data_IF_008795558256
#
_entry.id   IF_008795558256
#
_cell.length_a   1.000
_cell.length_b   1.000
_cell.length_c   1.000
_cell.angle_alpha   90.00
_cell.angle_beta   90.00
_cell.angle_gamma   90.00
#
_symmetry.space_group_name_H-M   'P 1'
#
loop_
_entity.id
_entity.type
_entity.pdbx_description
1 polymer ?
#
# COMPACT_ATOMS: atom_id res chain seq x y z
N UNK A 1 7.46 -30.28 19.27
CA UNK A 1 7.62 -29.20 18.45
C UNK A 1 8.17 -29.00 17.35
N UNK A 2 7.74 -28.69 16.14
CA UNK A 2 8.58 -28.90 15.07
C UNK A 2 9.45 -27.44 15.42
N UNK A 3 10.55 -27.48 14.52
CA UNK A 3 11.75 -26.55 14.62
C UNK A 3 11.40 -25.72 13.30
N UNK A 4 12.05 -24.62 13.10
CA UNK A 4 12.73 -24.50 12.10
C UNK A 4 13.85 -24.91 11.62
N UNK A 5 13.83 -25.22 10.10
CA UNK A 5 14.27 -25.93 9.32
C UNK A 5 15.67 -25.14 8.64
N UNK A 6 16.73 -25.48 8.20
CA UNK A 6 17.46 -24.95 7.08
C UNK A 6 16.88 -24.85 5.82
N UNK A 7 16.29 -25.93 5.59
CA UNK A 7 15.50 -25.49 4.42
C UNK A 7 14.33 -24.42 4.14
N UNK A 8 13.49 -24.06 5.62
CA UNK A 8 12.95 -23.30 5.71
C UNK A 8 13.99 -21.78 5.55
N UNK A 9 14.91 -21.83 6.45
CA UNK A 9 15.79 -20.41 5.86
C UNK A 9 16.41 -19.98 4.93
N UNK A 10 17.09 -21.37 3.72
CA UNK A 10 17.59 -21.30 2.78
C UNK A 10 15.73 -20.54 1.87
N UNK A 11 15.04 -21.41 1.92
CA UNK A 11 14.03 -20.69 1.37
C UNK A 11 13.55 -19.18 1.39
N UNK A 12 13.78 -19.00 2.48
CA UNK A 12 13.16 -17.45 3.00
C UNK A 12 14.56 -16.48 2.05
N UNK A 13 15.72 -16.73 2.30
CA UNK A 13 16.68 -16.31 1.69
C UNK A 13 17.03 -16.24 0.02
N UNK A 14 15.85 -16.93 -0.86
CA UNK A 14 16.06 -17.28 -2.10
C UNK A 14 17.71 -18.19 -2.02
N UNK A 15 18.11 -19.04 -1.36
CA UNK A 15 19.51 -19.85 -1.49
C UNK A 15 19.14 -20.99 -1.50
N UNK A 16 19.78 -21.92 -2.54
CA UNK A 16 19.61 -23.77 -2.31
C UNK A 16 21.29 -24.07 -1.82
N UNK A 17 22.31 -23.63 -1.36
CA UNK A 17 23.49 -23.85 -0.34
C UNK A 17 23.64 -23.03 0.83
N UNK A 18 23.98 -23.65 1.39
CA UNK A 18 24.64 -23.04 3.15
C UNK A 18 25.80 -22.34 3.37
N UNK A 19 25.33 -21.13 4.34
CA UNK A 19 26.61 -20.64 4.32
C UNK A 19 27.39 -20.61 5.75
N UNK A 20 28.26 -20.52 6.59
CA UNK A 20 28.85 -20.21 7.67
C UNK A 20 28.07 -19.72 8.94
N UNK A 21 27.45 -18.71 8.31
CA UNK A 21 26.67 -17.97 9.28
C UNK A 21 24.98 -18.63 9.48
N UNK A 22 24.60 -19.69 8.65
CA UNK A 22 23.59 -19.67 8.28
C UNK A 22 22.65 -20.25 9.38
N UNK A 23 23.80 -21.11 10.13
CA UNK A 23 23.65 -22.11 11.58
C UNK A 23 23.57 -21.06 12.71
N UNK A 24 24.27 -20.01 12.52
CA UNK A 24 23.67 -18.94 13.79
C UNK A 24 22.80 -18.36 14.00
N UNK A 25 22.29 -17.78 12.58
CA UNK A 25 20.77 -17.44 12.33
C UNK A 25 19.54 -17.89 12.21
N UNK A 26 19.85 -18.80 11.91
CA UNK A 26 18.92 -19.96 12.45
C UNK A 26 18.60 -20.38 13.41
N UNK A 27 19.73 -20.52 14.35
CA UNK A 27 19.65 -20.89 15.67
C UNK A 27 19.13 -19.42 16.13
N UNK A 28 19.05 -18.46 16.14
CA UNK A 28 18.46 -17.23 16.43
C UNK A 28 16.99 -17.42 16.31
N UNK A 29 16.57 -17.41 15.24
CA UNK A 29 15.32 -17.65 14.75
C UNK A 29 14.45 -18.64 15.38
N UNK A 30 14.78 -19.73 15.82
CA UNK A 30 14.28 -20.59 16.83
C UNK A 30 14.80 -20.57 17.75
N UNK A 31 15.26 -19.45 18.54
CA UNK A 31 14.95 -18.91 20.19
C UNK A 31 14.14 -17.91 20.39
N UNK A 32 13.90 -17.09 18.98
CA UNK A 32 12.85 -16.27 18.57
C UNK A 32 11.21 -16.92 18.97
N UNK A 33 11.29 -17.81 17.95
CA UNK A 33 10.29 -18.58 17.58
C UNK A 33 8.96 -18.26 18.94
N UNK A 34 9.34 -19.12 20.71
CA UNK A 34 8.33 -19.35 21.11
C UNK A 34 8.07 -17.71 21.79
N UNK A 35 8.60 -16.69 21.21
CA UNK A 35 8.05 -15.44 21.86
C UNK A 35 6.96 -15.15 20.24
N UNK A 36 7.28 -15.59 19.36
CA UNK A 36 6.44 -15.02 18.22
C UNK A 36 5.08 -15.74 18.62
N UNK A 37 5.16 -17.42 18.59
CA UNK A 37 4.21 -18.24 19.19
C UNK A 37 3.58 -17.80 20.62
N UNK A 38 4.07 -17.15 21.68
CA UNK A 38 3.49 -16.82 22.60
C UNK A 38 2.80 -15.70 22.72
N UNK A 39 3.26 -14.32 21.64
CA UNK A 39 2.69 -13.08 21.63
C UNK A 39 0.98 -13.26 21.12
N UNK A 40 0.35 -12.13 21.46
CA UNK A 40 -0.96 -11.80 20.97
C UNK A 40 -0.79 -11.57 19.48
N UNK A 41 0.03 -11.23 18.92
CA UNK A 41 0.36 -10.87 17.39
C UNK A 41 -0.20 -12.20 16.77
N UNK A 42 0.93 -13.62 17.15
CA UNK A 42 0.41 -14.80 16.21
C UNK A 42 0.13 -15.89 17.21
N UNK A 43 -0.55 -16.08 18.25
CA UNK A 43 -0.68 -16.95 18.86
C UNK A 43 -1.81 -17.78 18.42
N UNK A 44 -2.63 -17.28 17.69
CA UNK A 44 -3.85 -17.89 17.02
C UNK A 44 -4.12 -18.09 15.56
N UNK A 45 -2.50 -18.12 15.09
CA UNK A 45 -2.03 -18.32 13.39
C UNK A 45 -1.63 -19.76 13.18
N UNK A 46 -1.20 -19.82 12.16
CA UNK A 46 -0.49 -21.34 12.14
C UNK A 46 0.73 -21.26 12.33
N UNK A 47 1.20 -23.00 12.15
CA UNK A 47 2.80 -22.54 12.58
C UNK A 47 3.56 -22.24 11.54
N UNK A 48 2.83 -22.05 10.34
CA UNK A 48 3.86 -21.43 9.09
C UNK A 48 3.97 -20.12 9.28
N UNK A 49 2.94 -18.94 9.62
CA UNK A 49 2.84 -18.04 10.11
C UNK A 49 3.74 -17.31 11.12
N UNK A 50 3.54 -18.04 12.34
CA UNK A 50 4.73 -17.65 13.14
C UNK A 50 6.11 -18.39 12.86
N UNK A 51 6.40 -19.10 12.30
CA UNK A 51 7.90 -19.52 11.38
C UNK A 51 8.46 -18.34 10.44
N UNK A 52 7.56 -17.67 9.67
CA UNK A 52 7.69 -16.67 8.99
C UNK A 52 7.53 -15.52 9.99
N UNK A 53 7.18 -14.94 11.11
CA UNK A 53 7.72 -13.96 11.33
C UNK A 53 9.08 -14.10 12.08
N UNK A 54 9.12 -15.75 12.75
CA UNK A 54 10.54 -15.52 13.30
C UNK A 54 11.89 -15.53 12.64
N UNK A 55 11.41 -16.05 11.17
CA UNK A 55 12.51 -16.03 10.04
C UNK A 55 12.83 -14.45 10.09
N UNK A 56 11.45 -13.92 9.00
CA UNK A 56 11.74 -12.84 8.74
C UNK A 56 12.27 -11.64 9.78
N UNK A 57 12.08 -11.42 10.90
CA UNK A 57 12.80 -11.06 12.01
C UNK A 57 14.62 -11.49 11.96
N UNK A 58 14.76 -12.68 11.76
CA UNK A 58 16.15 -12.83 12.04
C UNK A 58 17.06 -12.57 10.29
N UNK A 59 16.32 -12.40 9.51
CA UNK A 59 16.51 -12.18 7.70
C UNK A 59 16.78 -10.17 8.32
N UNK A 60 15.72 -9.76 9.03
CA UNK A 60 16.48 -8.33 9.11
C UNK A 60 17.90 -8.42 9.86
N UNK A 61 17.82 -9.42 11.22
CA UNK A 61 18.61 -9.07 11.59
C UNK A 61 20.11 -9.33 10.70
N UNK A 62 19.83 -10.36 10.36
CA UNK A 62 21.27 -10.92 9.13
C UNK A 62 21.89 -9.49 8.33
N UNK A 63 20.83 -8.77 7.67
CA UNK A 63 20.77 -7.68 7.11
C UNK A 63 21.29 -6.55 7.58
N UNK A 64 21.03 -6.23 8.22
CA UNK A 64 21.51 -5.22 9.11
C UNK A 64 22.82 -5.44 10.03
N UNK A 65 23.40 -6.24 10.27
CA UNK A 65 24.36 -6.44 10.85
C UNK A 65 25.48 -7.02 9.22
N UNK A 66 25.04 -7.50 8.13
CA UNK A 66 25.88 -7.24 6.92
C UNK A 66 25.76 -6.26 6.38
N UNK A 67 25.18 -5.20 6.75
CA UNK A 67 24.69 -3.75 6.24
C UNK A 67 24.61 -3.54 4.56
N UNK A 68 23.67 -5.10 4.20
CA UNK A 68 22.93 -5.50 2.74
C UNK A 68 22.22 -6.42 2.58
N UNK A 69 21.82 -6.75 1.84
CA UNK A 69 21.04 -7.30 1.59
C UNK A 69 19.40 -7.02 1.45
N UNK A 70 18.33 -7.72 1.36
CA UNK A 70 16.85 -6.96 1.36
C UNK A 70 16.31 -5.68 1.97
N UNK A 71 16.37 -5.85 3.27
CA UNK A 71 16.47 -5.04 4.37
C UNK A 71 17.08 -3.54 3.69
N UNK A 72 18.45 -3.48 3.57
CA UNK A 72 19.58 -2.79 3.34
C UNK A 72 18.94 -1.85 1.37
N UNK A 73 18.84 -2.81 0.69
CA UNK A 73 17.90 -1.98 -0.49
C UNK A 73 16.42 -1.72 -0.37
N UNK A 74 15.53 -2.32 0.26
CA UNK A 74 14.53 -1.53 1.07
C UNK A 74 14.57 -0.35 1.46
N UNK A 75 15.09 0.08 1.85
CA UNK A 75 15.72 1.19 2.95
C UNK A 75 16.15 2.35 2.77
N UNK A 76 17.20 1.82 1.11
CA UNK A 76 17.89 3.02 0.81
C UNK A 76 16.72 3.70 -0.74
N UNK A 77 16.21 2.56 -0.81
CA UNK A 77 15.30 2.96 -2.07
C UNK A 77 14.22 3.51 -1.06
N UNK A 78 13.90 3.23 -0.39
CA UNK A 78 12.50 4.57 0.63
C UNK A 78 12.82 5.80 0.94
N UNK A 79 14.40 6.16 1.57
CA UNK A 79 15.01 7.08 1.47
C UNK A 79 14.89 7.51 0.11
N UNK A 80 15.16 6.88 -0.51
CA UNK A 80 15.51 8.12 -2.36
C UNK A 80 13.93 8.71 -2.64
N UNK A 81 13.26 7.63 -2.63
CA UNK A 81 11.37 8.12 -2.53
C UNK A 81 11.09 9.19 -1.95
N UNK A 82 11.26 8.63 -0.42
CA UNK A 82 10.38 9.79 0.24
C UNK A 82 11.11 10.22 1.45
N UNK A 83 12.68 10.59 1.04
CA UNK A 83 13.34 11.02 1.93
C UNK A 83 13.78 10.96 3.57
N UNK A 84 12.51 9.68 3.96
CA UNK A 84 12.60 8.80 5.12
C UNK A 84 13.14 7.31 5.20
N UNK A 85 13.31 7.20 6.50
CA UNK A 85 13.63 5.41 6.26
C UNK A 85 12.62 4.28 6.26
N UNK A 86 11.85 4.52 6.97
CA UNK A 86 10.03 4.28 7.05
C UNK A 86 9.18 4.77 6.64
N UNK A 87 7.42 4.02 6.12
CA UNK A 87 6.93 4.50 6.49
C UNK A 87 5.92 4.43 7.81
N UNK A 88 4.84 4.92 8.60
CA UNK A 88 4.46 5.30 9.64
C UNK A 88 5.21 5.71 10.78
N UNK A 89 6.44 4.77 11.11
CA UNK A 89 7.16 4.99 12.20
C UNK A 89 8.30 6.53 11.95
N UNK A 90 8.05 7.23 12.97
CA UNK A 90 8.80 8.65 12.83
C UNK A 90 10.33 8.34 13.47
N UNK A 91 11.17 8.17 12.95
CA UNK A 91 12.58 8.01 13.58
C UNK A 91 12.62 9.17 15.04
N UNK A 92 12.82 8.90 16.07
CA UNK A 92 13.26 9.40 17.47
C UNK A 92 14.69 9.76 17.29
N UNK A 93 15.26 10.22 17.80
CA UNK A 93 16.66 10.30 18.65
C UNK A 93 16.86 9.44 18.47
N UNK A 94 16.75 8.09 18.86
CA UNK A 94 17.52 7.11 18.94
C UNK A 94 17.82 5.93 17.94
N UNK A 95 16.67 6.69 17.00
CA UNK A 95 16.89 5.48 15.42
C UNK A 95 18.01 5.61 14.65
N UNK A 96 19.17 4.55 14.68
CA UNK A 96 20.67 4.73 13.68
C UNK A 96 20.03 4.24 12.82
N UNK A 97 20.68 4.81 11.38
CA UNK A 97 20.49 4.27 9.74
C UNK A 97 21.48 2.96 10.42
N UNK A 98 21.38 1.65 9.57
CA UNK A 98 21.78 0.53 9.22
C UNK A 98 22.52 0.38 10.76
N UNK A 99 21.96 0.38 11.38
CA UNK A 99 21.66 -0.06 13.20
C UNK A 99 20.57 -0.92 13.75
N UNK A 100 20.23 -1.79 14.19
CA UNK A 100 19.03 -2.31 14.91
C UNK A 100 17.85 -1.74 15.23
N UNK A 101 16.80 -1.40 14.86
CA UNK A 101 15.81 -0.10 15.17
C UNK A 101 14.48 -1.39 15.46
N UNK A 102 14.04 -0.84 16.84
CA UNK A 102 12.52 -1.09 17.08
C UNK A 102 11.48 -0.81 15.92
N UNK A 103 11.35 0.33 15.27
CA UNK A 103 10.68 1.09 14.33
C UNK A 103 11.14 -0.27 13.02
N UNK A 104 12.31 -0.59 12.82
CA UNK A 104 11.91 -1.32 11.40
C UNK A 104 11.76 -2.99 11.68
N UNK A 105 11.81 -3.35 12.73
CA UNK A 105 11.25 -4.46 13.48
C UNK A 105 9.11 -4.87 13.29
N UNK A 106 9.02 -3.17 13.61
CA UNK A 106 7.59 -2.92 13.57
C UNK A 106 7.07 -3.01 12.52
N UNK A 107 7.61 -2.14 11.18
CA UNK A 107 7.08 -2.23 10.19
C UNK A 107 7.08 -3.80 9.14
N UNK A 108 8.65 -4.56 9.35
CA UNK A 108 8.15 -5.90 9.03
C UNK A 108 7.44 -6.79 9.92
N UNK A 109 6.67 -7.05 10.83
CA UNK A 109 5.61 -7.46 11.69
C UNK A 109 4.93 -6.65 11.15
N UNK A 110 4.33 -5.38 10.38
CA UNK A 110 2.94 -4.99 10.12
C UNK A 110 3.07 -5.60 8.33
N UNK A 111 4.18 -5.54 7.94
CA UNK A 111 3.83 -6.48 6.56
C UNK A 111 3.49 -7.86 5.98
N UNK A 112 4.07 -8.38 7.58
CA UNK A 112 3.91 -9.92 7.57
C UNK A 112 2.08 -10.25 8.17
N UNK A 113 1.12 -8.89 8.72
CA UNK A 113 -0.35 -8.76 8.85
C UNK A 113 -0.58 -8.15 7.84
N UNK A 114 -0.17 -6.91 6.74
CA UNK A 114 -0.98 -6.23 5.93
C UNK A 114 -0.49 -6.72 4.05
N UNK A 115 -1.31 -7.75 3.98
CA UNK A 115 -0.80 -8.59 2.76
C UNK A 115 -2.30 -7.76 1.90
N UNK A 116 -1.60 -7.00 0.53
CA UNK A 116 -2.06 -6.49 -0.50
C UNK A 116 -2.76 -7.72 -1.32
N UNK A 117 -3.85 -7.52 -1.91
CA UNK A 117 -4.54 -8.18 -2.70
C UNK A 117 -3.45 -8.79 -4.03
N UNK A 118 -3.58 -9.58 -4.76
CA UNK A 118 -2.79 -10.61 -5.20
C UNK A 118 -3.45 -9.96 -7.07
N UNK A 119 -4.80 -9.61 -6.84
CA UNK A 119 -5.65 -9.27 -8.02
C UNK A 119 -7.29 -8.32 -7.60
N UNK A 120 -8.36 -8.05 -8.18
CA UNK A 120 -9.28 -7.50 -8.05
C UNK A 120 -10.36 -7.93 -6.79
N UNK A 121 -10.19 -9.28 -7.56
CA UNK A 121 -11.26 -9.64 -6.24
C UNK A 121 -10.65 -10.75 -5.12
N UNK A 122 -9.27 -10.71 -4.89
CA UNK A 122 -8.83 -10.97 -3.50
C UNK A 122 -9.05 -9.97 -2.69
N UNK A 123 -8.84 -10.60 -1.08
CA UNK A 123 -9.02 -9.85 -0.11
C UNK A 123 -7.51 -9.45 0.29
N UNK A 124 -8.16 -8.42 0.71
CA UNK A 124 -6.68 -7.78 1.48
C UNK A 124 -6.45 -7.31 2.84
N UNK A 125 -5.57 -7.25 4.13
CA UNK A 125 -6.03 -6.78 5.15
C UNK A 125 -4.73 -5.68 5.33
N UNK A 126 -5.45 -4.63 6.35
CA UNK A 126 -4.42 -3.53 6.62
C UNK A 126 -4.65 -3.56 8.18
N UNK A 127 -3.21 -4.07 8.51
CA UNK A 127 -3.41 -3.89 10.33
C UNK A 127 -3.00 -2.59 10.45
N UNK A 128 -3.45 -2.45 12.07
CA UNK A 128 -2.55 -1.01 12.26
C UNK A 128 -0.53 -1.33 12.66
N UNK A 129 -0.32 -0.59 12.24
CA UNK A 129 1.07 -0.12 12.45
C UNK A 129 1.38 -0.35 13.64
N UNK A 130 0.69 0.33 14.79
CA UNK A 130 0.67 0.88 15.98
C UNK A 130 0.01 -0.12 17.17
N UNK A 131 -0.38 -1.32 16.66
CA UNK A 131 -1.30 -2.30 17.56
C UNK A 131 -0.20 -2.63 18.20
N UNK A 132 -0.61 -3.13 19.86
CA UNK A 132 -0.22 -3.15 21.14
C UNK A 132 0.73 -4.67 20.73
N UNK A 133 0.09 -5.56 20.50
CA UNK A 133 0.92 -6.68 20.24
C UNK A 133 1.90 -6.62 19.34
N UNK A 134 1.85 -6.14 18.44
CA UNK A 134 2.83 -5.64 17.46
C UNK A 134 3.86 -4.69 18.08
N UNK A 135 3.78 -3.66 18.75
CA UNK A 135 4.61 -2.97 19.06
C UNK A 135 5.63 -3.90 20.34
N UNK A 136 4.68 -4.22 21.10
CA UNK A 136 5.09 -5.53 22.42
C UNK A 136 5.87 -6.41 21.50
N UNK A 137 5.69 -7.10 20.86
CA UNK A 137 6.55 -8.51 20.00
C UNK A 137 7.51 -7.75 19.47
N UNK A 138 7.75 -6.08 18.78
CA UNK A 138 9.14 -5.57 17.93
C UNK A 138 9.93 -5.35 19.37
N UNK A 139 9.08 -5.18 20.57
CA UNK A 139 10.12 -4.60 21.65
C UNK A 139 10.86 -5.98 22.14
N UNK A 140 10.44 -6.53 22.07
CA UNK A 140 10.64 -8.35 22.86
C UNK A 140 11.80 -9.12 21.36
N UNK A 141 11.98 -8.94 20.51
CA UNK A 141 12.63 -9.15 19.17
C UNK A 141 13.65 -7.78 19.52
N UNK A 142 13.59 -7.11 19.28
CA UNK A 142 14.55 -6.01 19.76
C UNK A 142 15.98 -6.18 20.61
N UNK A 143 15.09 -6.16 22.26
CA UNK A 143 15.81 -6.71 23.44
C UNK A 143 16.55 -7.79 23.24
N UNK A 144 16.15 -9.06 22.02
CA UNK A 144 17.29 -10.03 21.94
C UNK A 144 17.90 -9.95 21.05
N UNK A 145 18.04 -8.84 19.77
CA UNK A 145 18.80 -8.71 18.74
C UNK A 145 19.93 -7.56 19.37
N UNK A 146 19.50 -7.04 20.57
CA UNK A 146 20.70 -6.20 21.09
C UNK A 146 21.64 -6.87 22.10
N UNK A 147 20.89 -7.91 22.93
CA UNK A 147 21.47 -8.71 23.80
C UNK A 147 22.87 -9.90 22.87
N UNK A 148 22.28 -10.06 21.01
CA UNK A 148 23.16 -10.93 20.36
C UNK A 148 23.98 -10.10 19.70
N UNK A 149 24.24 -8.90 19.71
CA UNK A 149 24.19 -8.00 18.68
C UNK A 149 25.86 -8.26 18.37
N UNK A 150 26.62 -8.30 19.57
CA UNK A 150 28.37 -8.73 19.37
C UNK A 150 28.82 -9.41 18.69
N UNK A 151 27.77 -11.00 19.31
CA UNK A 151 28.03 -12.06 18.30
C UNK A 151 27.76 -12.27 17.55
N UNK A 152 26.69 -11.60 16.66
CA UNK A 152 26.42 -11.65 15.25
C UNK A 152 26.92 -11.87 14.17
N UNK A 153 27.35 -13.20 13.27
CA UNK A 153 28.08 -13.05 12.16
C UNK A 153 27.85 -12.26 10.86
N UNK A 154 28.78 -11.45 10.43
CA UNK A 154 28.48 -10.70 9.34
C UNK A 154 28.50 -11.97 8.29
N UNK A 155 27.45 -12.04 7.68
CA UNK A 155 27.12 -13.11 6.17
C UNK A 155 28.14 -12.21 4.81
N UNK A 156 28.29 -12.87 3.92
CA UNK A 156 29.08 -12.54 3.14
C UNK A 156 28.01 -12.48 1.61
N UNK A 157 27.30 -13.15 2.07
CA UNK A 157 26.26 -12.88 0.86
C UNK A 157 24.85 -12.61 1.17
N UNK A 158 24.60 -11.32 0.54
CA UNK A 158 23.04 -11.03 0.50
C UNK A 158 21.87 -11.81 0.50
N UNK A 159 20.76 -11.47 1.57
CA UNK A 159 19.52 -11.99 1.29
C UNK A 159 18.57 -11.90 0.64
N UNK A 160 17.59 -11.90 -0.44
CA UNK A 160 16.50 -11.33 -1.24
C UNK A 160 16.11 -9.92 -1.39
N UNK A 161 16.51 -9.49 -2.46
CA UNK A 161 15.61 -8.19 -2.28
C UNK A 161 13.97 -8.22 -2.67
N UNK A 162 13.63 -8.99 -2.39
CA UNK A 162 12.22 -9.03 -2.49
C UNK A 162 11.21 -9.32 -1.26
N UNK A 163 12.20 -9.72 0.04
CA UNK A 163 11.89 -10.50 1.03
C UNK A 163 10.89 -9.10 1.48
N UNK A 164 11.33 -8.11 1.64
CA UNK A 164 10.61 -7.02 2.68
C UNK A 164 9.14 -6.25 1.76
N UNK A 165 9.46 -6.48 0.45
CA UNK A 165 8.72 -5.44 -0.71
C UNK A 165 9.06 -5.69 -2.05
N UNK A 166 8.45 -5.91 -2.81
CA UNK A 166 9.05 -5.63 -4.49
C UNK A 166 9.51 -4.10 -4.77
N UNK A 167 10.87 -4.41 -5.49
CA UNK A 167 11.57 -3.07 -5.78
C UNK A 167 11.00 -2.70 -6.35
N UNK A 168 10.61 -2.57 -7.42
CA UNK A 168 10.13 -2.48 -8.32
C UNK A 168 8.55 -1.33 -8.12
N UNK A 169 7.79 -1.61 -6.67
CA UNK A 169 6.84 -0.20 -6.16
C UNK A 169 7.32 0.64 -6.29
N UNK A 170 8.84 0.54 -5.46
CA UNK A 170 9.52 1.55 -4.99
C UNK A 170 10.12 2.58 -5.59
N UNK A 171 10.62 2.15 -7.09
CA UNK A 171 11.25 2.51 -8.29
C UNK A 171 10.11 3.21 -9.01
N UNK A 172 8.86 2.50 -8.99
CA UNK A 172 7.79 2.57 -10.01
C UNK A 172 8.04 4.44 -9.99
N UNK A 173 7.64 5.18 -11.16
CA UNK A 173 7.89 6.41 -11.16
C UNK A 173 5.95 6.68 -11.16
N UNK A 174 6.49 8.17 -10.35
CA UNK A 174 5.10 8.91 -10.50
C UNK A 174 5.13 9.94 -12.08
N UNK A 175 3.60 9.24 -12.56
CA UNK A 175 3.15 9.68 -13.68
C UNK A 175 2.73 11.26 -13.43
N UNK A 176 3.23 12.75 -14.17
CA UNK A 176 2.26 14.25 -13.56
C UNK A 176 1.02 13.54 -13.90
N UNK A 177 -0.22 14.39 -12.85
CA UNK A 177 -1.10 14.26 -14.03
C UNK A 177 -1.47 15.13 -15.05
N UNK A 178 -2.66 14.35 -15.74
CA UNK A 178 -2.77 15.05 -17.10
C UNK A 178 -3.94 15.94 -17.14
N UNK A 179 -3.33 16.69 -16.63
CA UNK A 179 -3.66 18.44 -16.71
C UNK A 179 -4.15 18.94 -17.94
N UNK A 180 -5.36 19.90 -18.22
CA UNK A 180 -5.41 19.92 -19.17
C UNK A 180 -4.68 21.84 -19.34
N UNK A 181 -4.22 22.38 -20.18
CA UNK A 181 -3.93 22.91 -20.89
C UNK A 181 -3.80 23.35 -22.00
N UNK A 182 -3.59 25.32 -22.19
CA UNK A 182 -4.57 25.90 -23.51
C UNK A 182 -3.83 25.33 -24.56
N UNK A 183 -2.69 24.52 -24.80
CA UNK A 183 -2.05 23.94 -26.06
C UNK A 183 -2.44 22.18 -26.13
N UNK A 184 -3.09 21.37 -25.32
CA UNK A 184 -3.61 20.58 -24.95
C UNK A 184 -4.66 20.08 -26.07
N UNK A 185 -4.53 19.32 -27.00
CA UNK A 185 -5.31 18.60 -27.71
C UNK A 185 -6.86 17.96 -27.69
N UNK A 186 -7.29 18.30 -27.33
CA UNK A 186 -8.53 17.56 -26.11
C UNK A 186 -9.89 17.00 -27.40
N UNK A 187 -9.88 15.86 -26.58
CA UNK A 187 -11.13 14.85 -27.38
C UNK A 187 -11.95 15.21 -27.50
N UNK A 188 -13.34 14.97 -28.38
CA UNK A 188 -14.71 15.65 -28.16
C UNK A 188 -15.27 15.28 -27.16
N UNK A 189 -15.31 14.33 -26.54
CA UNK A 189 -15.54 14.10 -25.01
C UNK A 189 -15.22 14.84 -24.10
N UNK A 190 -14.34 14.98 -23.82
CA UNK A 190 -13.53 16.15 -22.80
C UNK A 190 -14.25 17.54 -22.98
N UNK A 191 -14.22 17.81 -24.47
CA UNK A 191 -14.80 18.92 -24.69
C UNK A 191 -15.71 19.44 -24.25
N UNK A 192 -17.12 18.18 -24.07
CA UNK A 192 -17.94 18.34 -24.17
C UNK A 192 -18.32 17.69 -22.64
N UNK A 193 -17.37 17.45 -21.49
CA UNK A 193 -17.41 17.11 -20.15
C UNK A 193 -17.35 18.86 -20.22
N UNK A 194 -16.44 19.57 -20.27
CA UNK A 194 -16.03 20.98 -19.60
C UNK A 194 -17.11 21.61 -20.09
N UNK A 195 -17.43 21.76 -21.22
CA UNK A 195 -18.78 22.63 -21.80
C UNK A 195 -19.81 22.26 -20.88
N UNK A 196 -20.46 21.47 -20.28
CA UNK A 196 -21.45 20.74 -19.88
C UNK A 196 -21.50 20.84 -18.16
N UNK A 197 -20.08 21.03 -17.69
CA UNK A 197 -19.48 21.01 -16.04
C UNK A 197 -18.89 22.69 -15.85
N UNK A 198 -19.24 23.81 -16.55
CA UNK A 198 -18.77 25.21 -16.81
C UNK A 198 -17.03 25.00 -16.58
N UNK A 199 -16.59 23.26 -17.00
CA UNK A 199 -15.09 24.02 -17.07
C UNK A 199 -14.27 22.72 -15.93
N UNK A 200 -15.19 22.40 -15.10
CA UNK A 200 -14.68 21.28 -13.62
C UNK A 200 -14.53 20.12 -14.89
N UNK A 201 -13.30 19.69 -13.90
CA UNK A 201 -12.99 18.38 -14.72
C UNK A 201 -13.27 17.52 -13.72
N UNK A 202 -14.03 17.28 -13.05
CA UNK A 202 -15.09 16.40 -12.03
C UNK A 202 -16.46 16.70 -12.50
N UNK A 203 -17.21 15.63 -12.55
CA UNK A 203 -18.97 15.37 -12.97
C UNK A 203 -18.89 14.71 -12.02
N UNK A 204 -20.26 14.52 -11.52
CA UNK A 204 -21.20 13.78 -10.21
C UNK A 204 -21.80 12.89 -10.82
N UNK A 205 -22.57 11.76 -10.92
CA UNK A 205 -23.76 10.98 -11.14
C UNK A 205 -24.31 10.04 -9.60
N UNK A 206 -25.33 9.95 -9.68
CA UNK A 206 -26.26 9.53 -8.11
C UNK A 206 -26.23 8.48 -9.37
N UNK A 207 -26.95 8.13 -10.07
CA UNK A 207 -27.33 7.13 -10.58
C UNK A 207 -27.04 6.77 -12.41
N UNK A 208 -26.92 5.32 -12.61
CA UNK A 208 -27.00 5.36 -14.13
C UNK A 208 -27.85 5.88 -14.83
N UNK A 209 -29.38 6.12 -14.40
CA UNK A 209 -30.31 6.83 -15.42
C UNK A 209 -29.44 8.50 -15.44
N UNK A 210 -29.12 9.29 -14.55
CA UNK A 210 -28.70 10.35 -14.46
C UNK A 210 -27.09 10.43 -15.84
N UNK A 211 -26.26 9.38 -15.80
CA UNK A 211 -24.81 9.23 -16.21
C UNK A 211 -25.39 8.85 -17.56
N UNK A 212 -26.59 7.85 -18.05
CA UNK A 212 -26.96 7.67 -19.29
C UNK A 212 -27.41 8.93 -20.06
N UNK A 213 -28.08 9.58 -19.49
CA UNK A 213 -28.09 11.09 -19.51
C UNK A 213 -27.62 11.90 -20.45
N UNK A 214 -26.70 12.20 -19.60
CA UNK A 214 -25.20 12.21 -19.85
C UNK A 214 -24.65 12.35 -20.77
N UNK A 215 -24.39 10.82 -20.90
CA UNK A 215 -23.91 10.51 -22.45
C UNK A 215 -24.65 10.87 -23.89
N UNK A 216 -25.91 10.61 -23.34
CA UNK A 216 -26.56 10.95 -24.70
C UNK A 216 -26.88 12.69 -25.27
N UNK A 217 -27.17 13.14 -24.14
CA UNK A 217 -27.52 14.75 -24.24
C UNK A 217 -26.42 15.62 -24.10
N UNK A 218 -25.48 15.33 -23.41
CA UNK A 218 -24.07 15.97 -23.60
C UNK A 218 -22.82 15.60 -24.24
N UNK A 219 -22.26 14.03 -24.14
CA UNK A 219 -21.33 13.70 -25.11
C UNK A 219 -22.11 13.15 -26.48
N UNK A 220 -23.11 13.28 -26.26
CA UNK A 220 -23.74 12.94 -28.01
C UNK A 220 -23.68 11.46 -28.61
N UNK A 221 -23.48 11.01 -27.45
CA UNK A 221 -23.51 9.70 -28.21
C UNK A 221 -24.88 8.78 -28.74
N UNK A 222 -24.71 7.80 -29.23
CA UNK A 222 -25.56 7.06 -29.83
C UNK A 222 -26.61 6.77 -28.79
N UNK A 223 -27.84 6.76 -29.07
CA UNK A 223 -28.93 6.51 -27.89
C UNK A 223 -29.06 4.68 -27.93
N UNK A 224 -28.19 4.14 -28.00
CA UNK A 224 -28.33 2.47 -28.12
C UNK A 224 -27.78 1.56 -26.92
N UNK A 225 -28.39 0.32 -26.70
CA UNK A 225 -27.78 0.46 -25.37
C UNK A 225 -26.85 -0.31 -24.84
N UNK A 226 -25.55 -0.85 -26.21
CA UNK A 226 -24.33 -1.54 -26.64
C UNK A 226 -23.29 -0.18 -25.96
N UNK A 227 -23.76 0.92 -26.56
CA UNK A 227 -22.92 2.54 -26.97
C UNK A 227 -23.28 3.19 -25.41
N UNK A 228 -23.39 2.69 -24.47
CA UNK A 228 -23.43 3.44 -23.54
C UNK A 228 -23.36 3.00 -21.87
N UNK A 229 -22.76 1.55 -21.99
CA UNK A 229 -21.52 0.90 -21.00
C UNK A 229 -22.44 0.42 -20.12
N UNK A 230 -23.53 -0.64 -20.53
CA UNK A 230 -24.24 -1.79 -20.17
C UNK A 230 -23.88 -1.81 -18.64
N UNK A 231 -22.67 -2.27 -18.58
CA UNK A 231 -21.99 -2.87 -17.54
C UNK A 231 -22.02 -2.14 -16.15
N UNK A 232 -22.50 -0.96 -16.28
CA UNK A 232 -22.74 0.51 -15.75
C UNK A 232 -24.17 0.41 -14.95
N UNK A 233 -25.16 -0.44 -15.37
CA UNK A 233 -26.48 -0.03 -15.00
C UNK A 233 -27.28 -0.54 -13.61
N UNK A 234 -26.11 -1.48 -13.16
CA UNK A 234 -26.16 -2.09 -11.97
C UNK A 234 -25.95 -1.38 -10.42
N UNK A 235 -24.28 -0.19 -11.15
CA UNK A 235 -24.04 0.61 -10.54
C UNK A 235 -24.61 2.15 -10.05
N UNK A 236 -23.43 2.64 -9.33
CA UNK A 236 -24.11 3.92 -8.48
C UNK A 236 -22.72 5.06 -8.76
N UNK A 237 -23.24 5.80 -7.98
CA UNK A 237 -22.02 6.80 -7.43
C UNK A 237 -21.05 6.91 -7.99
N UNK A 238 -21.16 8.08 -9.72
CA UNK A 238 -20.44 7.97 -10.57
C UNK A 238 -19.29 9.31 -10.29
N UNK A 239 -17.97 9.03 -10.49
CA UNK A 239 -17.24 9.84 -10.90
C UNK A 239 -16.71 9.89 -12.36
N UNK A 240 -16.72 10.84 -13.13
CA UNK A 240 -16.12 11.37 -14.14
C UNK A 240 -15.07 12.16 -14.28
N UNK A 241 -13.64 11.89 -14.68
CA UNK A 241 -12.84 12.71 -15.00
C UNK A 241 -12.08 13.07 -15.75
N UNK A 242 -12.43 14.12 -16.70
CA UNK A 242 -11.91 14.56 -18.14
C UNK A 242 -10.73 15.62 -17.70
N UNK A 243 -9.80 14.67 -18.68
CA UNK A 243 -8.52 15.03 -18.28
C UNK A 243 -8.08 15.43 -19.81
N UNK A 244 -6.28 15.56 -19.67
CA UNK A 244 -5.70 15.88 -21.16
C UNK A 244 -5.40 14.29 -21.83
N UNK A 245 -5.35 13.09 -20.96
CA UNK A 245 -5.73 12.20 -21.69
C UNK A 245 -6.89 11.20 -22.27
N UNK A 246 -7.88 11.72 -21.55
CA UNK A 246 -9.69 11.53 -22.10
C UNK A 246 -10.29 11.63 -20.80
N UNK A 247 -11.29 10.66 -21.28
CA UNK A 247 -12.44 10.72 -19.57
C UNK A 247 -12.31 9.27 -18.94
N UNK A 248 -12.02 9.57 -17.78
CA UNK A 248 -12.27 8.09 -17.02
C UNK A 248 -13.78 8.20 -16.40
N UNK A 249 -14.02 7.06 -15.82
CA UNK A 249 -15.16 6.70 -15.59
C UNK A 249 -14.79 5.64 -14.13
N UNK A 250 -15.12 6.23 -13.08
CA UNK A 250 -15.65 5.42 -11.60
C UNK A 250 -17.07 5.45 -11.59
N UNK A 251 -17.31 4.15 -10.18
CA UNK A 251 -18.50 3.93 -9.96
C UNK A 251 -18.37 3.60 -8.14
N UNK A 252 -19.11 3.95 -7.46
CA UNK A 252 -19.08 3.35 -5.85
C UNK A 252 -18.27 4.00 -4.67
N UNK A 253 -17.58 5.81 -5.51
CA UNK A 253 -16.83 6.51 -5.02
C UNK A 253 -16.88 7.55 -5.05
N UNK A 254 -18.27 8.11 -5.68
CA UNK A 254 -18.57 9.69 -6.05
C UNK A 254 -18.67 10.47 -4.39
N UNK A 255 -19.25 9.16 -3.62
CA UNK A 255 -19.59 9.54 -2.36
C UNK A 255 -18.73 10.22 -1.44
N UNK A 256 -17.66 9.52 -1.37
CA UNK A 256 -15.59 10.24 -0.92
C UNK A 256 -15.52 11.77 -1.52
N UNK A 257 -15.85 12.01 -2.23
CA UNK A 257 -15.20 13.29 -3.24
C UNK A 257 -15.88 14.85 -2.48
N UNK A 258 -15.21 15.42 -1.80
CA UNK A 258 -15.73 16.86 -1.15
C UNK A 258 -15.78 17.84 -1.68
N UNK A 259 -16.93 17.95 -2.78
CA UNK A 259 -17.04 19.32 -3.77
C UNK A 259 -18.32 19.38 -3.48
N UNK A 260 -18.51 21.00 -3.80
CA UNK A 260 -19.93 21.69 -3.49
C UNK A 260 -20.80 21.33 -4.45
N UNK A 261 -20.09 20.75 -5.60
CA UNK A 261 -21.07 20.55 -6.82
C UNK A 261 -21.17 19.05 -7.05
N UNK A 262 -20.82 18.35 -5.96
CA UNK A 262 -20.85 16.90 -5.51
C UNK A 262 -21.90 16.42 -4.86
N UNK A 263 -23.11 16.00 -5.38
CA UNK A 263 -24.54 16.11 -4.82
C UNK A 263 -24.80 14.54 -3.60
N UNK A 264 -23.71 14.03 -4.08
CA UNK A 264 -23.68 12.95 -3.26
C UNK A 264 -22.47 12.36 -2.16
N UNK A 265 -21.90 13.39 -2.29
CA UNK A 265 -20.58 13.56 -1.04
C UNK A 265 -21.42 12.98 0.41
N UNK A 266 -20.31 12.17 1.17
CA UNK A 266 -20.97 11.57 2.14
C UNK A 266 -19.35 11.67 3.03
N UNK A 267 -19.60 12.83 4.07
CA UNK A 267 -18.46 12.64 5.21
C UNK A 267 -18.10 11.44 5.93
N UNK A 268 -19.15 10.70 6.14
CA UNK A 268 -19.21 9.77 7.36
C UNK A 268 -18.84 8.34 6.40
N UNK A 269 -19.31 8.02 5.20
CA UNK A 269 -18.81 7.13 4.30
C UNK A 269 -17.23 7.40 3.84
N UNK A 270 -16.73 8.28 3.67
CA UNK A 270 -15.69 8.85 2.98
C UNK A 270 -14.76 8.30 4.36
N UNK A 271 -15.22 8.45 5.17
CA UNK A 271 -14.62 8.29 5.86
C UNK A 271 -14.69 7.15 6.81
N UNK A 272 -15.28 6.27 6.68
CA UNK A 272 -15.42 4.34 6.74
C UNK A 272 -14.92 3.71 5.76
N UNK A 273 -15.03 4.03 4.39
CA UNK A 273 -15.06 3.12 2.95
C UNK A 273 -13.93 3.82 2.60
N UNK A 274 -13.90 4.77 2.12
CA UNK A 274 -12.77 5.45 1.42
C UNK A 274 -11.63 5.19 0.73
N UNK A 275 -10.72 4.65 2.43
CA UNK A 275 -9.61 3.98 2.50
C UNK A 275 -9.69 2.72 1.34
N UNK A 276 -10.51 2.53 0.75
CA UNK A 276 -10.53 1.08 0.06
C UNK A 276 -10.03 1.73 -1.00
N UNK A 277 -10.22 2.80 -1.72
CA UNK A 277 -9.85 3.39 -3.10
C UNK A 277 -8.03 2.92 -3.17
N UNK A 278 -7.54 3.10 -1.90
CA UNK A 278 -5.89 3.29 -1.52
C UNK A 278 -5.36 1.47 -1.42
N UNK A 279 -6.94 0.41 -1.32
CA UNK A 279 -6.37 -0.67 -1.28
C UNK A 279 -6.73 -1.59 -1.71
N UNK A 280 -7.55 -1.21 -3.06
CA UNK A 280 -8.37 -2.13 -3.56
C UNK A 280 -8.16 -2.02 -4.80
N UNK A 281 -7.52 -2.90 -5.71
CA UNK A 281 -7.21 -2.81 -7.16
C UNK A 281 -8.87 -2.72 -8.09
N UNK A 282 -8.77 -1.86 -9.16
CA UNK A 282 -10.14 -1.57 -9.68
C UNK A 282 -11.11 -1.07 -9.26
N UNK A 283 -11.26 -0.71 -8.07
CA UNK A 283 -12.04 0.49 -6.44
C UNK A 283 -11.89 1.72 -7.17
N UNK A 284 -10.92 2.50 -7.97
CA UNK A 284 -11.00 3.66 -8.17
C UNK A 284 -9.48 3.93 -9.25
N UNK A 285 -9.54 4.68 -10.49
CA UNK A 285 -8.54 4.94 -11.22
C UNK A 285 -7.14 5.79 -10.60
N UNK A 286 -6.16 4.75 -10.88
CA UNK A 286 -5.14 5.40 -10.09
C UNK A 286 -5.04 7.08 -10.00
N UNK A 287 -5.10 7.89 -11.39
CA UNK A 287 -5.07 9.05 -11.80
C UNK A 287 -6.40 9.52 -11.15
N UNK A 288 -7.36 9.52 -10.72
CA UNK A 288 -8.59 10.08 -10.11
C UNK A 288 -8.35 10.17 -8.87
N UNK A 289 -7.63 9.45 -7.97
CA UNK A 289 -7.21 8.91 -7.22
C UNK A 289 -6.23 10.06 -6.49
N UNK A 290 -5.21 10.55 -6.92
CA UNK A 290 -4.10 11.06 -7.17
C UNK A 290 -4.56 12.30 -7.33
N UNK A 291 -5.40 12.64 -8.06
CA UNK A 291 -5.92 13.86 -8.35
C UNK A 291 -7.28 14.48 -7.58
N UNK A 292 -7.78 13.50 -6.28
CA UNK A 292 -8.63 13.54 -5.34
C UNK A 292 -7.39 14.12 -4.07
N UNK A 293 -6.20 13.15 -4.43
CA UNK A 293 -5.31 13.72 -2.99
C UNK A 293 -4.65 15.17 -3.35
N UNK A 294 -4.21 15.29 -4.27
CA UNK A 294 -3.71 16.75 -4.89
C UNK A 294 -4.46 17.86 -4.75
N UNK A 295 -5.50 17.24 -5.43
CA UNK A 295 -6.71 18.35 -4.72
C UNK A 295 -7.09 19.24 -3.68
N UNK A 296 -6.75 18.21 -2.60
CA UNK A 296 -7.30 18.24 -1.07
C UNK A 296 -9.01 17.70 -1.04
N UNK A 297 -9.41 17.13 -2.30
CA UNK A 297 -10.88 17.13 -1.89
C UNK A 297 -11.61 15.52 -1.36
N UNK A 298 -10.37 15.01 -1.02
CA UNK A 298 -10.57 13.25 -0.40
C UNK A 298 -10.63 13.85 1.50
N UNK A 299 -10.83 15.10 2.34
CA UNK A 299 -10.29 15.23 3.33
C UNK A 299 -10.58 14.05 4.17
N UNK A 300 -11.28 13.54 4.54
CA UNK A 300 -12.26 12.72 5.30
C UNK A 300 -12.32 11.73 5.09
N UNK A 301 -11.10 10.72 4.45
CA UNK A 301 -10.95 9.57 4.27
C UNK A 301 -9.46 9.19 5.65
N UNK A 302 -10.04 7.95 6.01
CA UNK A 302 -9.13 7.48 7.23
C UNK A 302 -8.83 6.10 6.93
N UNK A 303 -7.54 5.46 7.38
CA UNK A 303 -7.61 3.84 7.71
C UNK A 303 -8.39 3.42 9.10
N UNK A 304 -9.02 2.63 9.45
CA UNK A 304 -10.00 1.98 10.08
C UNK A 304 -9.62 1.70 11.74
N UNK A 305 -8.77 2.60 11.62
CA UNK A 305 -8.87 2.51 13.17
C UNK A 305 -7.87 3.99 13.42
N UNK A 306 -7.47 3.93 15.23
CA UNK A 306 -7.10 5.62 15.56
C UNK A 306 -6.28 6.19 15.14
N UNK A 307 -5.80 7.49 14.62
CA UNK A 307 -5.19 8.39 14.02
C UNK A 307 -5.08 7.93 12.15
N UNK A 308 -5.78 6.95 11.77
CA UNK A 308 -5.71 6.10 10.49
C UNK A 308 -5.97 7.67 9.57
N UNK A 309 -6.63 8.36 9.99
CA UNK A 309 -6.83 9.67 9.18
C UNK A 309 -5.14 10.69 8.96
N UNK A 310 -4.96 11.01 9.96
CA UNK A 310 -3.09 11.79 9.75
C UNK A 310 -2.51 10.31 8.93
N UNK A 311 -2.65 9.44 9.35
CA UNK A 311 -1.63 7.93 8.53
C UNK A 311 -1.67 8.13 6.93
N UNK A 312 -3.32 7.98 6.59
CA UNK A 312 -3.54 7.83 5.38
C UNK A 312 -2.59 9.08 4.50
N UNK A 313 -2.96 10.25 5.40
CA UNK A 313 -2.65 11.69 4.35
C UNK A 313 -1.40 12.05 4.31
N UNK A 314 -0.56 11.32 5.23
CA UNK A 314 0.99 11.63 5.32
C UNK A 314 1.28 10.56 4.43
N UNK A 315 1.20 9.51 4.12
CA UNK A 315 1.73 7.74 3.45
C UNK A 315 0.86 7.47 2.67
N UNK A 316 -0.06 7.79 1.76
CA UNK A 316 -1.01 7.91 1.13
C UNK A 316 -0.61 6.78 -0.16
N UNK A 317 0.72 7.92 -0.92
CA UNK A 317 1.49 7.30 -2.01
C UNK A 317 2.32 6.21 -1.25
N UNK A 318 2.91 5.49 -0.40
CA UNK A 318 3.65 4.31 0.05
C UNK A 318 2.03 3.11 0.42
N UNK A 319 0.98 4.06 0.34
CA UNK A 319 -0.17 2.56 0.65
C UNK A 319 -0.98 2.56 -0.47
N UNK A 320 -0.90 3.62 -1.84
CA UNK A 320 -1.74 3.18 -2.34
C UNK A 320 -0.36 2.31 -3.44
N UNK A 321 0.52 2.80 -3.50
CA UNK A 321 1.88 1.51 -3.85
C UNK A 321 1.72 0.10 -4.03
N UNK A 322 2.15 0.02 -2.05
CA UNK A 322 2.40 -1.02 -1.65
C UNK A 322 0.88 -2.17 -1.99
N UNK A 323 -0.42 -1.68 -1.83
CA UNK A 323 -1.76 -2.56 -2.04
C UNK A 323 -2.17 -2.27 -3.32
N UNK A 324 -1.99 -1.12 -4.29
CA UNK A 324 -2.58 -1.81 -5.52
C UNK A 324 -1.58 -2.28 -6.66
N UNK A 325 -0.17 -2.16 -6.19
CA UNK A 325 1.07 -3.29 -7.11
C UNK A 325 0.75 -2.74 -8.60
N UNK A 326 0.43 -3.60 -9.39
CA UNK A 326 0.17 -3.07 -10.55
C UNK A 326 -0.67 -1.92 -11.67
N UNK A 327 -1.57 -2.11 -10.20
CA UNK A 327 -2.70 -0.81 -10.79
C UNK A 327 -2.34 0.49 -9.95
N UNK A 328 -1.27 0.56 -9.48
CA UNK A 328 -0.37 1.90 -8.61
C UNK A 328 0.02 2.14 -10.62
N UNK A 329 -0.10 3.57 -11.14
CA UNK A 329 0.01 3.85 -12.11
C UNK A 329 -0.51 3.29 -13.32
N UNK A 330 -1.50 2.96 -13.12
CA UNK A 330 -1.76 1.68 -14.07
C UNK A 330 -1.50 1.96 -15.59
N UNK A 331 -0.86 0.85 -16.24
CA UNK A 331 -0.59 1.10 -17.88
C UNK A 331 -1.69 1.71 -18.57
#
# INVERSE_FOLDING_TARGET
MAAITIKEWLGANKRTHVLPTDKWYLDFAIKLLPFCQKSSLFKNENYRTQTEAAISISQYFQDTISQSGGWKVFSDLFVKRYGTYLPFYIPVDEYIPDEINKEDISFILWTLKSHAPLWEEAEYTFFNPYDEALLALSQTAYDMMDKYFEEAPISDEPSSDFWVMGVDLLEMPVTPLPEISTETKLTQDVKHCLEYSKGKPLLYFADYRELRTFFIEALKWENHPSSLLPDLEHKKEFVIYANAKGMLIAQDVAAYFCERHNPVYDARRAATEGYEMFCRPGKCPFDLLKYGMTKEILPDMQLPFSKGKELLHKYWDFIARYYLCEYYEGK
#
